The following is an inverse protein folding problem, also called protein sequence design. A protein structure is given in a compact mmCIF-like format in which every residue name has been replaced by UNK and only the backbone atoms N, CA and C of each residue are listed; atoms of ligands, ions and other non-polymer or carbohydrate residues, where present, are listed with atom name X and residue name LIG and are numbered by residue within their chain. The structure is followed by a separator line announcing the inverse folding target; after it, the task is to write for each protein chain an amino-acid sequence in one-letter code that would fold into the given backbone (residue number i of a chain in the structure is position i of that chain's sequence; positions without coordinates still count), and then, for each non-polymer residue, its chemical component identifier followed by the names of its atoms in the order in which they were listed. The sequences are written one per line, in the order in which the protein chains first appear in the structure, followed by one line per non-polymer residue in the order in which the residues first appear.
data_IF_837950922446
#
_entry.id   IF_837950922446
#
_cell.length_a   1.000
_cell.length_b   1.000
_cell.length_c   1.000
_cell.angle_alpha   90.00
_cell.angle_beta   90.00
_cell.angle_gamma   90.00
#
_symmetry.space_group_name_H-M   'P 1'
#
loop_
_entity.id
_entity.type
_entity.pdbx_description
1 polymer ?
#
# COMPACT_ATOMS: atom_id res chain seq x y z
N UNK A 1 -14.46 -23.47 53.25
CA UNK A 1 -14.07 -24.41 51.66
C UNK A 1 -15.10 -23.68 51.10
N UNK A 2 -14.43 -23.14 49.58
CA UNK A 2 -15.03 -22.26 48.75
C UNK A 2 -14.04 -23.06 47.30
N UNK A 3 -14.72 -23.53 46.43
CA UNK A 3 -14.16 -22.77 45.35
C UNK A 3 -15.21 -22.57 44.12
N UNK A 4 -15.66 -21.35 43.81
CA UNK A 4 -15.23 -20.19 42.81
C UNK A 4 -15.23 -20.80 41.70
N UNK A 5 -16.41 -19.71 41.25
CA UNK A 5 -16.49 -19.89 39.14
C UNK A 5 -15.64 -19.71 38.80
N UNK A 6 -14.75 -20.17 37.70
CA UNK A 6 -14.07 -20.18 36.78
C UNK A 6 -14.49 -20.07 35.07
N UNK A 7 -15.15 -18.84 34.96
CA UNK A 7 -15.75 -18.40 33.40
C UNK A 7 -14.12 -17.93 33.23
N UNK A 8 -13.12 -19.04 32.40
CA UNK A 8 -12.14 -18.38 31.47
C UNK A 8 -12.50 -17.47 30.35
N UNK A 9 -12.55 -15.97 30.68
CA UNK A 9 -12.45 -15.25 29.42
C UNK A 9 -11.14 -15.69 28.48
N UNK A 10 -11.56 -16.32 27.94
CA UNK A 10 -10.56 -16.02 26.36
C UNK A 10 -10.94 -14.71 25.33
N UNK A 11 -9.96 -13.83 25.58
CA UNK A 11 -9.08 -13.64 24.93
C UNK A 11 -8.73 -12.68 24.15
N UNK A 12 -8.51 -11.39 24.18
CA UNK A 12 -8.35 -10.05 23.56
C UNK A 12 -6.95 -10.48 22.61
N UNK A 13 -8.34 -10.33 20.98
CA UNK A 13 -7.00 -10.98 19.99
C UNK A 13 -6.19 -9.48 19.93
N UNK A 14 -4.76 -9.31 20.11
CA UNK A 14 -3.76 -8.79 20.19
C UNK A 14 -3.76 -8.16 18.72
N UNK A 15 -4.00 -6.91 18.59
CA UNK A 15 -4.06 -6.10 17.28
C UNK A 15 -3.43 -6.57 15.88
N UNK A 16 -2.33 -6.93 16.61
CA UNK A 16 -0.62 -6.70 15.88
C UNK A 16 -0.57 -8.00 14.77
N UNK A 17 -1.91 -8.96 14.78
CA UNK A 17 -1.88 -10.68 14.11
C UNK A 17 -2.65 -10.42 12.72
N UNK A 18 -3.27 -9.06 12.60
CA UNK A 18 -4.34 -9.24 11.42
C UNK A 18 -3.47 -9.47 10.26
N UNK A 19 -2.35 -9.16 9.90
CA UNK A 19 -1.59 -8.75 8.51
C UNK A 19 -0.82 -9.64 8.63
N UNK A 20 -0.60 -10.75 9.26
CA UNK A 20 0.78 -11.60 8.87
C UNK A 20 0.25 -12.92 8.91
N UNK A 21 0.27 -13.17 7.69
CA UNK A 21 -0.02 -14.52 6.48
C UNK A 21 1.29 -15.76 6.45
N UNK A 22 0.61 -16.93 6.64
CA UNK A 22 1.69 -17.28 6.77
C UNK A 22 2.28 -17.51 5.10
N UNK A 23 3.49 -18.66 5.12
CA UNK A 23 3.85 -19.26 3.55
C UNK A 23 3.18 -19.76 2.75
N UNK A 24 2.38 -20.64 3.87
CA UNK A 24 1.80 -22.15 2.97
C UNK A 24 -0.19 -21.41 3.23
N UNK A 25 -0.46 -20.45 3.46
CA UNK A 25 -1.23 -19.99 3.31
C UNK A 25 -1.93 -19.31 1.82
N UNK A 26 -0.41 -18.38 1.33
CA UNK A 26 -0.42 -17.99 -0.69
C UNK A 26 -0.22 -18.85 -1.23
N UNK A 27 -0.58 -19.06 -2.26
CA UNK A 27 -0.42 -19.47 -3.53
C UNK A 27 0.15 -18.84 -4.10
N UNK A 28 1.56 -18.62 -4.72
CA UNK A 28 2.02 -17.73 -5.24
C UNK A 28 2.81 -18.28 -6.94
N UNK A 29 1.65 -17.62 -7.86
CA UNK A 29 1.67 -18.41 -9.04
C UNK A 29 3.23 -17.79 -9.87
N UNK A 30 4.42 -18.45 -9.80
CA UNK A 30 5.79 -18.05 -10.36
C UNK A 30 5.45 -17.74 -11.90
N UNK A 31 5.11 -18.17 -12.92
CA UNK A 31 5.32 -18.41 -13.98
C UNK A 31 3.94 -16.92 -14.37
N UNK A 32 3.02 -16.60 -13.46
CA UNK A 32 2.28 -14.93 -14.05
C UNK A 32 2.68 -13.70 -13.20
N UNK A 33 3.93 -13.79 -13.60
CA UNK A 33 4.66 -12.04 -13.57
C UNK A 33 3.66 -11.16 -13.90
N UNK A 34 3.44 -10.23 -12.84
CA UNK A 34 2.76 -8.71 -13.16
C UNK A 34 3.52 -7.91 -13.08
N UNK A 35 5.06 -7.75 -12.53
CA UNK A 35 5.74 -6.62 -12.22
C UNK A 35 7.36 -6.88 -11.95
N UNK A 36 8.05 -6.36 -12.48
CA UNK A 36 10.10 -6.73 -11.31
C UNK A 36 10.57 -5.12 -11.20
N UNK A 37 10.58 -5.23 -10.32
CA UNK A 37 11.94 -3.63 -10.21
C UNK A 37 12.82 -3.60 -8.98
N UNK A 38 13.33 -2.68 -8.34
CA UNK A 38 14.20 -2.37 -7.27
C UNK A 38 14.05 -3.04 -5.86
N UNK A 39 12.33 -3.20 -5.54
CA UNK A 39 11.89 -3.67 -4.42
C UNK A 39 11.50 -4.61 -4.38
N UNK A 40 11.71 -5.78 -5.35
CA UNK A 40 11.26 -7.23 -5.63
C UNK A 40 10.44 -7.22 -6.79
N UNK A 41 10.03 -8.76 -6.94
CA UNK A 41 8.86 -9.14 -8.03
C UNK A 41 7.50 -9.57 -7.38
N UNK A 42 6.37 -8.85 -8.42
CA UNK A 42 5.18 -9.24 -8.00
C UNK A 42 4.83 -10.13 -9.34
N UNK A 43 3.65 -10.75 -8.90
CA UNK A 43 3.20 -11.86 -9.36
C UNK A 43 1.79 -12.40 -9.06
N UNK A 44 1.04 -12.91 -9.62
CA UNK A 44 -0.30 -13.17 -9.20
C UNK A 44 -0.61 -14.23 -8.55
N UNK A 45 -1.33 -14.36 -7.21
CA UNK A 45 -1.49 -15.37 -6.20
C UNK A 45 -2.74 -15.54 -5.98
N UNK A 46 -3.30 -16.94 -5.17
CA UNK A 46 -4.52 -16.75 -4.72
C UNK A 46 -4.04 -17.26 -3.20
N UNK A 47 -4.77 -15.86 -2.28
CA UNK A 47 -5.05 -16.13 -0.86
C UNK A 47 -6.34 -15.81 -0.46
N UNK A 48 -6.96 -16.70 0.74
CA UNK A 48 -8.36 -16.48 1.04
C UNK A 48 -9.76 -16.22 0.24
N UNK A 49 -9.22 -17.61 -0.75
CA UNK A 49 -10.14 -17.92 -1.93
C UNK A 49 -10.83 -16.61 -3.08
N UNK A 50 -9.28 -15.76 -2.80
CA UNK A 50 -9.31 -14.18 -4.15
C UNK A 50 -8.04 -14.62 -4.63
N UNK A 51 -7.95 -14.15 -5.51
CA UNK A 51 -6.80 -13.41 -6.64
C UNK A 51 -6.10 -12.45 -5.87
N UNK A 52 -5.06 -12.24 -5.93
CA UNK A 52 -3.75 -11.36 -5.33
C UNK A 52 -2.62 -10.88 -6.30
N UNK A 53 -2.21 -9.90 -5.85
CA UNK A 53 -0.96 -9.41 -5.77
C UNK A 53 -0.17 -9.67 -4.90
N UNK A 54 1.02 -10.26 -5.42
CA UNK A 54 1.86 -10.68 -4.12
C UNK A 54 3.50 -10.22 -4.67
N UNK A 55 3.91 -9.25 -3.70
CA UNK A 55 5.39 -9.01 -3.62
C UNK A 55 6.09 -9.56 -3.27
N UNK A 56 7.13 -10.81 -3.84
CA UNK A 56 8.09 -10.77 -3.24
C UNK A 56 9.40 -10.00 -3.11
N UNK A 57 9.89 -10.14 -1.85
CA UNK A 57 10.90 -9.16 -1.56
C UNK A 57 11.95 -9.72 -1.35
N UNK A 58 13.40 -9.08 -1.96
CA UNK A 58 14.62 -9.34 -1.72
C UNK A 58 15.16 -9.46 -0.23
N UNK A 59 15.61 -10.18 -0.36
CA UNK A 59 16.41 -10.36 0.84
C UNK A 59 17.30 -9.34 1.07
N UNK A 60 17.22 -8.45 2.09
CA UNK A 60 17.89 -7.51 2.92
C UNK A 60 17.23 -6.07 2.47
N UNK A 61 15.94 -5.93 1.51
CA UNK A 61 15.39 -4.88 1.48
C UNK A 61 14.60 -4.70 2.40
N UNK A 62 14.89 -3.41 3.20
CA UNK A 62 13.76 -3.02 4.24
C UNK A 62 12.46 -2.96 3.60
N UNK A 63 11.11 -3.59 4.18
CA UNK A 63 9.91 -3.67 3.83
C UNK A 63 8.89 -2.80 4.73
N UNK A 64 9.55 -3.41 5.99
CA UNK A 64 8.98 -2.78 7.35
C UNK A 64 8.47 -1.47 7.06
N UNK A 65 9.42 -0.32 6.62
CA UNK A 65 8.47 1.01 6.70
C UNK A 65 7.41 1.03 5.43
N UNK A 66 7.27 0.36 4.37
CA UNK A 66 6.32 0.11 3.37
C UNK A 66 4.74 -0.24 4.10
N UNK A 67 5.44 -1.11 4.64
CA UNK A 67 4.24 -2.10 5.73
C UNK A 67 3.39 -1.08 6.98
N UNK A 68 4.75 -0.52 7.65
CA UNK A 68 4.15 0.63 8.66
C UNK A 68 3.12 1.46 8.27
N UNK A 69 3.53 1.69 6.71
CA UNK A 69 2.51 3.15 5.90
C UNK A 69 1.31 2.62 5.94
N UNK A 70 1.18 0.94 4.73
CA UNK A 70 0.60 0.80 4.26
C UNK A 70 -0.99 0.07 4.82
N UNK A 71 -0.78 -0.54 5.70
CA UNK A 71 -1.24 -1.65 6.62
C UNK A 71 -2.46 -0.77 7.12
N UNK A 72 -2.67 0.50 7.35
CA UNK A 72 -3.57 1.24 8.07
C UNK A 72 -4.47 2.13 7.16
N UNK A 73 -4.07 2.03 5.85
CA UNK A 73 -4.65 2.61 4.99
C UNK A 73 -5.79 1.81 4.24
N UNK A 74 -7.08 2.92 4.15
CA UNK A 74 -8.36 1.75 3.79
C UNK A 74 -8.88 3.15 2.86
N UNK A 75 -8.87 3.02 1.91
CA UNK A 75 -9.83 3.99 0.83
C UNK A 75 -10.01 2.83 -0.32
N UNK A 76 -10.55 3.53 -1.31
CA UNK A 76 -10.87 3.01 -2.85
C UNK A 76 -10.20 2.83 -3.19
N UNK A 77 -9.77 4.33 -3.88
CA UNK A 77 -8.35 4.74 -4.69
C UNK A 77 -7.27 4.39 -3.60
N UNK A 78 -6.90 3.29 -2.91
CA UNK A 78 -5.56 3.41 -2.08
C UNK A 78 -5.61 1.40 -2.55
N UNK A 79 -4.85 0.71 -3.13
CA UNK A 79 -4.73 -0.67 -3.03
C UNK A 79 -4.67 -0.70 -1.49
N UNK A 80 -5.62 -2.35 -1.53
CA UNK A 80 -5.85 -2.65 -0.35
C UNK A 80 -4.50 -3.57 0.14
N UNK A 81 -4.01 -3.13 1.03
CA UNK A 81 -3.50 -4.48 1.96
C UNK A 81 -4.04 -5.89 2.57
N UNK A 82 -3.75 -6.76 2.18
CA UNK A 82 -4.22 -7.90 2.92
C UNK A 82 -3.24 -7.97 4.22
N UNK A 83 -1.96 -8.75 3.81
CA UNK A 83 -1.09 -8.85 4.83
C UNK A 83 0.46 -9.16 4.06
N UNK A 84 1.30 -9.35 5.09
CA UNK A 84 2.74 -9.85 4.84
C UNK A 84 3.33 -11.46 5.30
N UNK A 85 4.38 -11.64 4.84
CA UNK A 85 5.56 -12.64 5.49
C UNK A 85 6.55 -12.00 5.91
N UNK A 86 7.55 -11.90 6.75
CA UNK A 86 8.45 -11.84 6.88
C UNK A 86 9.48 -12.73 8.33
N UNK A 87 8.46 -13.62 8.41
CA UNK A 87 9.10 -14.80 9.29
C UNK A 87 10.00 -15.50 8.94
N UNK A 88 9.69 -15.69 7.92
CA UNK A 88 10.33 -17.20 6.68
C UNK A 88 10.27 -16.61 5.15
N UNK A 89 11.53 -17.28 4.80
CA UNK A 89 11.39 -17.32 3.17
C UNK A 89 9.97 -18.14 2.46
N UNK A 90 9.37 -17.61 1.46
CA UNK A 90 10.22 -16.30 0.94
C UNK A 90 9.18 -14.92 1.78
N UNK A 91 10.22 -13.86 1.65
CA UNK A 91 9.23 -12.59 2.56
C UNK A 91 8.67 -12.17 1.27
N UNK A 92 7.49 -11.69 1.36
CA UNK A 92 6.26 -11.13 0.43
C UNK A 92 5.29 -10.14 1.09
N UNK A 93 4.98 -9.65 0.45
CA UNK A 93 3.64 -8.55 0.53
C UNK A 93 2.20 -8.91 0.24
N UNK A 94 1.41 -9.23 0.51
CA UNK A 94 -0.02 -9.72 -0.40
C UNK A 94 -1.05 -8.33 0.00
N UNK A 95 -1.61 -8.05 -1.47
CA UNK A 95 -2.65 -6.74 -1.56
C UNK A 95 -3.66 -7.31 -2.36
N UNK A 96 -4.59 -6.16 -2.84
CA UNK A 96 -5.76 -6.37 -3.73
C UNK A 96 -5.15 -6.51 -5.06
N UNK A 97 -5.57 -7.76 -6.00
CA UNK A 97 -5.04 -8.23 -7.63
C UNK A 97 -5.67 -6.36 -8.41
N UNK A 98 -5.27 -5.86 -9.01
CA UNK A 98 -5.47 -4.51 -10.19
C UNK A 98 -5.94 -5.07 -11.47
N UNK A 99 -6.28 -5.66 -12.16
CA UNK A 99 -6.34 -6.21 -13.29
C UNK A 99 -5.80 -5.93 -14.71
N UNK A 100 -6.22 -4.16 -14.64
CA UNK A 100 -5.69 -3.63 -15.88
C UNK A 100 -4.50 -3.37 -16.31
N UNK A 101 -3.42 -3.57 -14.62
CA UNK A 101 -2.49 -3.07 -14.63
C UNK A 101 -2.05 -1.40 -14.26
N UNK A 102 -0.77 -1.12 -14.79
CA UNK A 102 -0.55 -0.04 -14.34
C UNK A 102 -1.64 1.32 -15.47
N UNK A 103 -1.95 2.30 -14.74
CA UNK A 103 -2.22 3.32 -15.62
C UNK A 103 -1.86 4.11 -17.10
N UNK A 104 -0.08 3.59 -17.08
CA UNK A 104 0.44 4.15 -18.35
C UNK A 104 0.39 2.45 -19.38
N UNK A 105 0.14 1.73 -18.92
CA UNK A 105 -0.27 0.39 -19.98
C UNK A 105 -1.83 0.65 -20.39
N UNK A 106 -2.36 0.44 -19.03
CA UNK A 106 -4.17 1.19 -19.50
C UNK A 106 -4.15 1.74 -20.44
N UNK A 107 -3.73 3.04 -20.38
CA UNK A 107 -4.10 3.93 -21.23
C UNK A 107 -3.92 3.96 -22.80
N UNK A 108 -2.63 2.94 -22.70
CA UNK A 108 -1.91 2.70 -24.27
C UNK A 108 -2.96 1.56 -24.92
N UNK A 109 -3.60 1.18 -23.97
CA UNK A 109 -4.40 -0.08 -24.59
C UNK A 109 -6.23 0.49 -24.62
N UNK A 110 -6.47 1.49 -24.05
CA UNK A 110 -7.54 2.17 -23.64
C UNK A 110 -7.53 3.74 -24.08
N UNK A 111 -7.47 4.22 -25.19
CA UNK A 111 -7.05 5.36 -25.28
C UNK A 111 -8.10 6.85 -25.16
N UNK A 112 -9.27 5.88 -25.39
CA UNK A 112 -10.94 7.25 -25.21
C UNK A 112 -11.20 6.90 -23.42
N UNK A 113 -10.36 6.04 -22.62
CA UNK A 113 -10.08 6.23 -21.73
C UNK A 113 -10.93 7.79 -20.98
N UNK A 114 -11.40 7.71 -19.61
CA UNK A 114 -11.75 8.66 -19.31
C UNK A 114 -10.98 9.40 -18.11
N UNK A 115 -9.51 10.46 -18.86
CA UNK A 115 -8.16 10.63 -18.00
C UNK A 115 -8.90 11.25 -16.63
N UNK A 116 -10.08 12.29 -17.09
CA UNK A 116 -10.26 12.98 -15.88
C UNK A 116 -10.79 12.25 -14.60
N UNK A 117 -11.35 11.36 -14.80
CA UNK A 117 -12.15 10.60 -13.92
C UNK A 117 -10.78 9.49 -13.23
N UNK A 118 -10.03 9.32 -14.11
CA UNK A 118 -8.85 8.38 -13.54
C UNK A 118 -8.07 9.45 -12.40
N UNK A 119 -7.81 11.06 -12.77
CA UNK A 119 -6.91 11.92 -12.05
C UNK A 119 -7.75 11.83 -11.00
N UNK A 120 -9.51 12.17 -11.14
CA UNK A 120 -10.04 12.50 -9.99
C UNK A 120 -10.15 11.60 -9.16
N UNK A 121 -9.96 10.27 -9.04
CA UNK A 121 -10.27 8.97 -8.13
C UNK A 121 -8.33 8.86 -7.52
N UNK A 122 -7.30 8.86 -8.50
CA UNK A 122 -6.01 9.38 -7.35
C UNK A 122 -6.16 10.54 -6.66
N UNK A 123 -6.49 11.62 -6.74
CA UNK A 123 -6.91 12.60 -6.09
C UNK A 123 -7.48 12.79 -4.63
N UNK A 124 -8.65 11.61 -4.32
CA UNK A 124 -9.26 11.32 -3.54
C UNK A 124 -8.09 10.42 -2.66
N UNK A 125 -7.35 9.45 -3.47
CA UNK A 125 -6.27 8.54 -2.54
C UNK A 125 -5.27 9.53 -2.16
N UNK A 126 -4.80 10.27 -2.81
CA UNK A 126 -3.70 11.12 -2.04
C UNK A 126 -4.40 12.04 -1.03
N UNK A 127 -5.73 12.60 -1.16
CA UNK A 127 -6.19 13.14 -0.39
C UNK A 127 -6.41 12.50 1.10
N UNK A 128 -6.80 11.47 1.26
CA UNK A 128 -7.00 10.28 1.99
C UNK A 128 -5.31 10.00 2.87
N UNK A 129 -4.06 9.72 1.91
CA UNK A 129 -2.71 9.77 2.38
C UNK A 129 -2.52 11.19 3.34
N UNK A 130 -3.18 12.26 2.81
CA UNK A 130 -2.61 13.57 3.40
C UNK A 130 -3.20 13.48 4.74
N UNK A 131 -4.53 13.32 4.58
CA UNK A 131 -5.20 13.15 5.83
C UNK A 131 -4.77 12.69 7.09
N UNK A 132 -3.88 11.23 6.55
CA UNK A 132 -2.79 10.78 7.23
C UNK A 132 -1.49 11.06 7.88
N UNK A 133 -1.00 12.59 7.55
CA UNK A 133 -0.19 13.00 7.42
C UNK A 133 1.13 12.23 6.50
N UNK A 134 0.56 11.33 5.50
CA UNK A 134 1.78 10.58 4.39
C UNK A 134 1.99 11.45 3.04
N UNK A 135 2.97 11.54 2.92
CA UNK A 135 3.51 11.55 1.30
C UNK A 135 3.89 10.51 0.70
N UNK A 136 3.24 10.11 0.15
CA UNK A 136 3.37 9.44 -1.02
C UNK A 136 5.29 9.27 -1.59
N UNK A 137 5.27 10.29 -2.36
CA UNK A 137 6.82 10.25 -2.13
C UNK A 137 7.36 10.04 -3.46
N UNK A 138 6.55 9.08 -4.62
CA UNK A 138 6.61 8.88 -5.94
C UNK A 138 5.33 8.84 -6.64
N UNK A 139 5.02 9.88 -6.75
CA UNK A 139 3.48 9.42 -7.99
C UNK A 139 3.96 9.94 -9.35
N UNK A 140 3.70 8.78 -9.98
CA UNK A 140 3.86 8.74 -11.13
C UNK A 140 2.63 7.32 -11.54
N UNK A 141 2.24 7.83 -13.00
CA UNK A 141 1.78 6.78 -14.02
C UNK A 141 1.93 5.19 -13.43
N UNK A 142 3.16 4.77 -13.12
CA UNK A 142 2.88 3.34 -12.80
C UNK A 142 2.85 2.87 -11.72
N UNK A 143 2.69 3.94 -10.93
CA UNK A 143 2.06 3.94 -9.78
C UNK A 143 0.71 3.80 -9.35
N UNK A 144 -0.11 4.27 -10.36
CA UNK A 144 -1.43 4.41 -10.64
C UNK A 144 -1.94 2.80 -11.09
N UNK A 145 -2.85 2.17 -10.25
CA UNK A 145 -3.46 0.34 -10.52
C UNK A 145 -4.98 0.90 -11.30
N UNK A 146 -5.38 0.02 -12.50
CA UNK A 146 -6.34 -0.45 -12.52
C UNK A 146 -7.25 -1.18 -12.27
N UNK A 147 -8.25 -1.07 -11.55
CA UNK A 147 -9.33 -2.42 -12.07
C UNK A 147 -9.74 -2.95 -12.80
N UNK A 148 -10.39 -4.38 -13.48
CA UNK A 148 -11.34 -4.44 -14.10
C UNK A 148 -12.89 -3.27 -14.26
N UNK A 149 -12.64 -2.40 -12.90
CA UNK A 149 -14.25 -2.04 -13.12
C UNK A 149 -13.72 -0.29 -14.14
N UNK A 150 -12.40 -0.41 -13.95
CA UNK A 150 -11.55 0.59 -14.49
C UNK A 150 -11.26 2.02 -13.59
N UNK A 151 -11.25 1.81 -12.49
CA UNK A 151 -10.65 2.17 -11.21
C UNK A 151 -10.00 2.62 -10.65
N UNK A 152 -9.14 3.48 -10.90
CA UNK A 152 -7.90 3.96 -10.76
C UNK A 152 -7.95 3.92 -8.60
N UNK A 153 -6.37 3.34 -8.31
CA UNK A 153 -6.01 2.95 -7.11
C UNK A 153 -4.20 3.42 -6.60
N UNK A 154 -4.12 4.12 -5.82
CA UNK A 154 -2.43 4.46 -5.76
C UNK A 154 -1.70 3.30 -5.27
N UNK A 155 -1.11 2.96 -5.66
CA UNK A 155 0.12 1.91 -5.17
C UNK A 155 1.86 2.14 -4.72
N UNK A 156 2.35 1.23 -4.10
CA UNK A 156 4.19 1.61 -3.52
C UNK A 156 4.37 2.73 -3.17
N UNK A 157 4.02 2.05 -1.79
CA UNK A 157 4.36 2.87 -0.36
C UNK A 157 5.60 3.18 -0.14
N UNK A 158 6.77 2.23 -0.47
CA UNK A 158 8.19 2.28 -0.56
C UNK A 158 9.22 3.25 -0.03
N UNK A 159 8.54 4.66 -1.13
CA UNK A 159 8.94 5.64 -0.72
C UNK A 159 7.85 6.94 0.29
N UNK A 160 7.40 6.08 0.54
CA UNK A 160 5.98 6.98 1.81
C UNK A 160 7.12 7.85 2.83
N UNK A 161 6.51 9.00 3.05
CA UNK A 161 7.32 9.53 4.37
C UNK A 161 6.11 9.76 5.12
N UNK A 162 5.79 9.80 6.59
CA UNK A 162 5.05 9.79 8.04
C UNK A 162 5.76 11.44 8.05
N UNK A 163 4.93 12.61 7.94
CA UNK A 163 5.34 13.31 8.38
C UNK A 163 4.90 13.73 10.17
N UNK A 164 6.08 13.58 10.87
CA UNK A 164 5.57 14.01 11.91
C UNK A 164 4.94 15.18 12.13
N UNK A 165 4.28 15.73 12.79
CA UNK A 165 3.99 17.04 13.04
C UNK A 165 5.03 17.68 14.17
N UNK A 166 5.96 18.37 13.74
CA UNK A 166 6.97 19.44 14.83
C UNK A 166 5.81 20.38 14.86
N UNK A 167 5.66 20.61 15.98
CA UNK A 167 4.98 21.49 16.76
C UNK A 167 5.85 22.93 16.30
N UNK A 168 6.21 23.14 15.24
CA UNK A 168 6.94 24.40 15.07
C UNK A 168 6.10 25.80 15.22
N UNK A 169 6.58 26.10 16.50
CA UNK A 169 6.17 26.98 16.82
C UNK A 169 6.71 28.45 15.91
N UNK A 170 6.21 28.67 15.29
CA UNK A 170 6.99 29.75 13.93
C UNK A 170 6.51 30.89 14.36
N UNK A 171 7.45 31.25 15.49
CA UNK A 171 7.55 33.45 15.56
C UNK A 171 7.92 33.23 13.97
N UNK A 172 6.88 33.98 13.78
CA UNK A 172 7.18 34.60 12.60
C UNK A 172 7.88 35.74 12.53
N UNK A 173 9.33 35.68 12.05
CA UNK A 173 10.18 36.80 11.46
C UNK A 173 9.90 36.70 10.27
N UNK A 174 9.11 38.06 9.40
CA UNK A 174 8.86 37.84 8.42
C UNK A 174 10.38 38.89 7.82
N UNK A 175 11.25 37.86 6.89
CA UNK A 175 12.14 38.81 6.54
C UNK A 175 12.01 38.63 4.90
N UNK A 176 11.45 40.01 3.97
CA UNK A 176 11.27 40.29 2.99
C UNK A 176 12.38 40.37 2.43
N UNK A 177 12.50 39.09 1.54
CA UNK A 177 13.37 39.27 0.51
C UNK A 177 13.95 37.74 0.24
N UNK A 178 13.74 36.78 -0.66
CA UNK A 178 14.29 35.71 -0.97
C UNK A 178 13.70 35.35 -2.35
N UNK A 179 13.73 35.42 -3.82
CA UNK A 179 13.10 35.09 -5.08
C UNK A 179 13.49 33.18 -5.09
N UNK A 180 12.06 33.23 -5.25
CA UNK A 180 11.72 31.95 -5.61
C UNK A 180 12.78 30.91 -6.90
N UNK A 181 12.75 29.81 -6.94
CA UNK A 181 12.79 29.10 -8.15
C UNK A 181 12.37 27.96 -7.99
N UNK A 182 11.23 27.98 -8.99
CA UNK A 182 11.25 26.76 -9.21
C UNK A 182 11.84 25.76 -10.05
N UNK A 183 11.74 24.46 -9.87
CA UNK A 183 12.59 23.19 -10.72
C UNK A 183 10.75 22.87 -11.74
#
# INVERSE_FOLDING_TARGET
MEPGIHLRTKGVVSKRDIFVIRPDEVDINREALLGEGGFGTVYRGHWGGHDVAVKVVSRGIPAKKEVDVWKDLRHPNIVEFYGYNYSSAPMFLVSSLKEEGDALTFLVSNPDANRAKLLHEVSLGLQHLHCHSIVHGDLKALNILVDKHGIASLCDFGLSLVRMHSSSNTSNSINPGGQGTLR
#
